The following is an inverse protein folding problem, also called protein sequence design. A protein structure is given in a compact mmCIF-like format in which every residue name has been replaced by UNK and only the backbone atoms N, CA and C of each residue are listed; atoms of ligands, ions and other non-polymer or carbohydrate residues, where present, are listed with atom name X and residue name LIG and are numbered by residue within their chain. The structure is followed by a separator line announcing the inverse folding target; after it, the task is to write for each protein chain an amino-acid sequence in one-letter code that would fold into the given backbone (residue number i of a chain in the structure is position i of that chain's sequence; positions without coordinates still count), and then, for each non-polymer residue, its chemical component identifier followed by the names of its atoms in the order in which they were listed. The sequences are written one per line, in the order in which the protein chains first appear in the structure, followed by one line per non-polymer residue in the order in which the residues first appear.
data_IF_244694477532
#
_entry.id   IF_244694477532
#
_cell.length_a   1.000
_cell.length_b   1.000
_cell.length_c   1.000
_cell.angle_alpha   90.00
_cell.angle_beta   90.00
_cell.angle_gamma   90.00
#
_symmetry.space_group_name_H-M   'P 1'
#
loop_
_entity.id
_entity.type
_entity.pdbx_description
1 polymer ?
#
# COMPACT_ATOMS: atom_id res chain seq x y z
N UNK A 1 -2.62 -28.75 23.97
CA UNK A 1 -3.07 -27.25 23.13
C UNK A 1 -1.64 -26.89 22.31
N UNK A 2 -2.02 -26.51 20.65
CA UNK A 2 -1.17 -26.66 19.64
C UNK A 2 -0.32 -24.95 19.74
N UNK A 3 0.62 -25.14 20.16
CA UNK A 3 1.47 -23.59 20.69
C UNK A 3 1.89 -23.26 19.64
N UNK A 4 1.64 -23.15 18.61
CA UNK A 4 2.00 -22.98 17.37
C UNK A 4 1.44 -21.39 17.02
N UNK A 5 2.48 -20.34 17.31
CA UNK A 5 2.10 -19.41 16.62
C UNK A 5 2.15 -18.68 15.17
N UNK A 6 0.59 -18.38 14.78
CA UNK A 6 0.01 -18.11 13.67
C UNK A 6 1.51 -17.36 12.80
N UNK A 7 0.77 -18.44 11.56
CA UNK A 7 2.20 -17.37 10.18
C UNK A 7 1.34 -16.54 9.47
N UNK A 8 1.75 -15.59 9.17
CA UNK A 8 0.93 -14.39 8.47
C UNK A 8 1.45 -13.92 7.07
N UNK A 9 0.96 -14.09 6.05
CA UNK A 9 1.01 -13.45 5.21
C UNK A 9 0.16 -12.71 4.35
N UNK A 10 1.04 -11.33 3.81
CA UNK A 10 0.40 -10.26 3.82
C UNK A 10 0.95 -9.59 1.95
N UNK A 11 0.05 -8.97 1.74
CA UNK A 11 0.82 -7.99 0.04
C UNK A 11 0.51 -6.94 0.10
N UNK A 12 1.95 -6.10 -0.19
CA UNK A 12 1.73 -4.45 -0.51
C UNK A 12 1.75 -4.45 -1.79
N UNK A 13 0.70 -3.52 -2.63
CA UNK A 13 0.02 -3.40 -3.78
C UNK A 13 0.77 -2.12 -4.46
N UNK A 14 1.91 -1.98 -4.17
CA UNK A 14 2.55 -0.73 -4.49
C UNK A 14 2.26 -0.31 -6.47
N UNK A 15 2.61 0.77 -6.81
CA UNK A 15 2.06 1.35 -7.91
C UNK A 15 3.80 1.33 -8.58
N UNK A 16 5.02 0.79 -8.01
CA UNK A 16 5.94 0.53 -8.23
C UNK A 16 6.65 -0.83 -8.25
N UNK A 17 6.62 -1.34 -7.21
CA UNK A 17 6.37 -3.06 -7.01
C UNK A 17 5.49 -3.58 -6.22
N UNK A 18 4.76 -4.75 -6.18
CA UNK A 18 4.30 -5.79 -4.94
C UNK A 18 5.34 -6.52 -4.46
N UNK A 19 5.31 -6.32 -2.74
CA UNK A 19 5.80 -6.69 -2.07
C UNK A 19 5.20 -7.87 -1.37
N UNK A 20 5.47 -9.07 -1.43
CA UNK A 20 4.77 -10.09 -0.24
C UNK A 20 5.86 -11.09 0.90
N UNK A 21 5.63 -10.44 1.66
CA UNK A 21 5.73 -11.31 3.00
C UNK A 21 5.20 -12.03 3.92
N UNK A 22 6.34 -13.12 4.26
CA UNK A 22 5.49 -14.10 5.58
C UNK A 22 6.19 -14.19 6.54
N UNK A 23 5.36 -13.90 7.68
CA UNK A 23 5.82 -13.05 9.07
C UNK A 23 5.24 -14.68 10.32
N UNK A 24 6.21 -15.16 11.29
CA UNK A 24 5.54 -15.93 12.31
C UNK A 24 5.36 -14.76 13.63
N UNK A 25 4.00 -14.45 14.19
CA UNK A 25 4.00 -13.63 15.42
C UNK A 25 4.30 -14.52 16.33
N UNK A 26 5.27 -14.00 17.14
CA UNK A 26 5.65 -14.22 18.20
C UNK A 26 4.65 -14.03 19.55
N UNK A 27 4.75 -15.00 20.70
CA UNK A 27 3.64 -15.12 21.72
C UNK A 27 3.50 -13.43 22.34
N UNK A 28 4.71 -12.67 22.17
CA UNK A 28 4.82 -11.33 22.64
C UNK A 28 4.45 -10.42 21.39
N UNK A 29 3.99 -10.81 20.23
CA UNK A 29 3.00 -9.73 19.20
C UNK A 29 4.30 -9.64 18.14
N UNK A 30 5.76 -9.78 18.55
CA UNK A 30 6.54 -9.71 17.52
C UNK A 30 6.47 -10.02 16.15
N UNK A 31 7.08 -9.69 15.08
CA UNK A 31 7.15 -10.27 13.65
C UNK A 31 8.17 -10.73 13.92
N UNK A 32 8.14 -12.21 13.79
CA UNK A 32 9.52 -12.96 12.71
C UNK A 32 9.63 -13.03 11.76
N UNK A 33 10.08 -12.37 10.82
CA UNK A 33 10.13 -12.47 9.33
C UNK A 33 10.57 -13.60 9.17
N UNK A 34 9.88 -14.51 8.17
CA UNK A 34 10.55 -16.12 7.18
C UNK A 34 10.91 -15.66 6.21
N UNK A 35 10.24 -15.14 5.48
CA UNK A 35 10.60 -14.62 3.94
C UNK A 35 9.99 -13.53 3.25
N UNK A 36 10.22 -12.82 2.09
CA UNK A 36 9.99 -11.64 1.61
C UNK A 36 10.47 -12.21 -0.26
N UNK A 37 9.46 -11.43 -0.73
CA UNK A 37 9.44 -11.36 -2.39
C UNK A 37 9.44 -10.02 -2.59
N UNK A 38 9.59 -9.61 -3.89
CA UNK A 38 9.37 -8.04 -4.42
C UNK A 38 9.10 -8.64 -5.74
N UNK A 39 8.64 -7.63 -6.81
CA UNK A 39 8.52 -7.77 -8.25
C UNK A 39 7.27 -6.54 -8.51
N UNK A 40 8.36 -5.90 -9.62
CA UNK A 40 8.09 -4.59 -10.35
C UNK A 40 7.06 -4.67 -10.99
N UNK A 41 6.12 -2.95 -10.37
CA UNK A 41 5.17 -3.36 -11.26
C UNK A 41 4.75 -2.17 -12.78
N UNK A 42 4.61 -2.91 -13.63
CA UNK A 42 4.07 -1.51 -14.82
C UNK A 42 3.25 -0.93 -14.70
N UNK A 43 3.26 0.85 -15.21
CA UNK A 43 2.54 1.30 -15.12
C UNK A 43 1.34 1.22 -15.42
N UNK A 44 0.98 0.10 -16.30
CA UNK A 44 -0.50 -0.22 -16.45
C UNK A 44 -1.01 -1.03 -15.31
N UNK A 45 -0.02 -2.15 -14.78
CA UNK A 45 -0.64 -2.86 -13.64
C UNK A 45 -1.54 -2.20 -12.28
N UNK A 46 -1.05 -1.27 -11.58
CA UNK A 46 -1.54 -0.43 -11.05
C UNK A 46 -1.21 1.10 -11.00
N UNK A 47 -2.59 1.59 -11.31
CA UNK A 47 -2.08 3.31 -11.73
C UNK A 47 -2.77 3.97 -10.10
N UNK A 48 -2.04 4.87 -9.89
CA UNK A 48 -2.56 5.45 -8.59
C UNK A 48 -3.15 4.99 -7.48
N UNK A 49 -2.50 3.80 -7.34
CA UNK A 49 -3.23 2.88 -6.09
C UNK A 49 -4.39 2.33 -6.51
N UNK A 50 -4.75 2.24 -7.83
CA UNK A 50 -6.17 1.59 -8.15
C UNK A 50 -5.48 0.44 -9.06
N UNK A 51 -5.86 -0.66 -9.07
CA UNK A 51 -5.73 -2.03 -9.75
C UNK A 51 -6.34 -1.66 -11.10
N UNK A 52 -5.25 -1.73 -12.29
CA UNK A 52 -5.60 -1.05 -13.45
C UNK A 52 -5.54 -2.68 -14.07
N UNK A 53 -4.70 -3.30 -14.21
CA UNK A 53 -4.97 -4.53 -14.92
C UNK A 53 -4.90 -5.71 -13.77
N UNK A 54 -5.81 -6.27 -13.86
CA UNK A 54 -6.51 -7.51 -12.79
C UNK A 54 -5.33 -8.52 -13.05
N UNK A 55 -5.20 -8.96 -13.94
CA UNK A 55 -4.42 -10.13 -14.95
C UNK A 55 -3.07 -10.37 -14.38
N UNK A 56 -2.26 -8.99 -14.45
CA UNK A 56 -1.10 -8.63 -14.27
C UNK A 56 -0.98 -8.57 -12.62
N UNK A 57 -1.57 -8.07 -11.95
CA UNK A 57 -1.78 -8.41 -10.41
C UNK A 57 -1.61 -9.65 -9.98
N UNK A 58 -2.97 -10.36 -10.70
CA UNK A 58 -2.85 -11.47 -10.09
C UNK A 58 -1.55 -12.55 -10.35
N UNK A 59 -1.18 -12.36 -11.38
CA UNK A 59 0.26 -13.01 -12.16
C UNK A 59 1.15 -12.61 -10.97
N UNK A 60 1.27 -11.31 -10.81
CA UNK A 60 2.30 -11.53 -9.83
C UNK A 60 2.31 -11.64 -8.66
N UNK A 61 1.11 -11.53 -8.13
CA UNK A 61 0.86 -11.83 -6.71
C UNK A 61 1.54 -13.77 -6.71
N UNK A 62 0.50 -14.04 -7.72
CA UNK A 62 0.99 -15.66 -7.69
C UNK A 62 2.18 -16.07 -7.91
N UNK A 63 3.26 -15.13 -8.75
CA UNK A 63 4.65 -15.44 -9.02
C UNK A 63 5.11 -15.35 -7.21
N UNK A 64 4.97 -14.15 -6.72
CA UNK A 64 5.68 -14.27 -5.62
C UNK A 64 5.47 -15.45 -4.35
N UNK A 65 3.78 -15.37 -3.97
CA UNK A 65 3.76 -16.80 -3.00
C UNK A 65 4.10 -17.89 -4.17
N UNK A 66 4.31 -18.42 -5.14
CA UNK A 66 4.96 -19.86 -5.64
C UNK A 66 6.64 -19.59 -5.08
N UNK A 67 7.10 -18.28 -5.53
CA UNK A 67 8.59 -18.19 -4.47
C UNK A 67 8.48 -18.14 -3.08
N UNK A 68 7.75 -17.77 -2.29
CA UNK A 68 7.47 -17.75 -0.85
C UNK A 68 6.92 -19.12 -0.51
N UNK A 69 6.53 -19.99 -0.95
CA UNK A 69 6.28 -21.43 -0.82
C UNK A 69 7.37 -22.04 -1.19
N UNK A 70 8.15 -21.72 -2.16
CA UNK A 70 9.49 -22.43 -2.35
C UNK A 70 10.46 -22.47 -1.43
N UNK A 71 10.58 -21.09 -0.68
CA UNK A 71 12.03 -20.66 0.52
C UNK A 71 11.29 -21.00 1.84
N UNK A 72 10.07 -21.20 2.34
CA UNK A 72 9.87 -21.16 3.36
C UNK A 72 9.46 -23.17 3.34
N UNK A 73 9.30 -23.62 2.12
CA UNK A 73 8.40 -25.14 2.59
C UNK A 73 6.66 -24.57 3.09
N UNK A 74 6.32 -23.53 3.54
CA UNK A 74 4.80 -23.59 3.93
C UNK A 74 4.44 -23.49 2.52
N UNK A 75 2.47 -24.30 2.86
CA UNK A 75 1.48 -24.03 2.34
C UNK A 75 0.26 -23.10 2.73
N UNK A 76 1.38 -21.87 1.83
CA UNK A 76 0.28 -20.17 2.15
C UNK A 76 -0.80 -20.90 1.42
N UNK A 77 -2.00 -20.64 2.05
CA UNK A 77 -3.22 -20.53 1.61
C UNK A 77 -4.32 -19.69 1.75
N UNK A 78 -3.64 -18.86 2.53
CA UNK A 78 -4.44 -17.48 2.91
C UNK A 78 -3.87 -15.98 2.55
N UNK A 79 -4.11 -15.16 2.87
CA UNK A 79 -3.50 -13.63 2.50
C UNK A 79 -4.48 -12.54 3.05
N UNK A 80 -3.60 -11.40 3.92
CA UNK A 80 -4.06 -10.03 3.58
C UNK A 80 -3.69 -9.25 3.17
N UNK A 81 -4.30 -8.23 2.39
CA UNK A 81 -3.72 -7.21 1.63
C UNK A 81 -4.06 -5.73 1.88
N UNK A 82 -3.10 -5.13 1.16
CA UNK A 82 -3.36 -3.33 1.41
C UNK A 82 -3.71 -2.78 0.46
N UNK A 83 -5.11 -2.16 0.47
CA UNK A 83 -5.80 -1.52 -0.30
C UNK A 83 -5.55 0.05 -0.27
N UNK A 84 -4.67 0.97 -1.06
CA UNK A 84 -4.45 1.86 -0.81
C UNK A 84 -5.51 2.74 -2.48
N UNK A 85 -5.28 3.81 -2.78
CA UNK A 85 -5.46 4.35 -3.93
C UNK A 85 -6.45 5.99 -4.00
N UNK A 86 -5.98 6.81 -5.39
CA UNK A 86 -6.49 7.73 -5.01
C UNK A 86 -7.99 8.22 -4.58
N UNK A 87 -8.42 7.65 -4.15
CA UNK A 87 -10.05 7.89 -3.86
C UNK A 87 -10.35 7.86 -2.37
N UNK A 88 -9.32 6.89 -1.36
CA UNK A 88 -9.35 6.71 -0.09
C UNK A 88 -9.97 8.10 0.62
N UNK A 89 -10.98 8.67 0.76
CA UNK A 89 -11.05 9.48 1.74
C UNK A 89 -12.06 9.30 3.23
N UNK A 90 -11.86 9.96 3.99
CA UNK A 90 -12.77 10.18 4.76
C UNK A 90 -14.33 11.22 5.05
N UNK A 91 -15.37 10.85 5.84
CA UNK A 91 -16.37 11.64 6.20
C UNK A 91 -16.67 11.45 7.19
N UNK A 92 -17.21 12.48 8.08
CA UNK A 92 -17.90 12.38 9.15
C UNK A 92 -19.49 12.29 8.88
N UNK A 93 -19.67 11.18 10.09
CA UNK A 93 -21.44 11.07 10.47
C UNK A 93 -21.44 11.04 11.53
N UNK A 94 -22.99 11.27 11.92
CA UNK A 94 -23.92 11.38 12.95
C UNK A 94 -24.78 10.47 12.92
N UNK A 95 -25.35 9.80 13.99
CA UNK A 95 -26.58 9.01 13.99
C UNK A 95 -26.88 9.34 15.67
N UNK A 96 -28.27 9.64 15.49
CA UNK A 96 -28.79 9.98 16.43
C UNK A 96 -30.40 9.37 16.76
N UNK A 97 -30.54 8.70 18.38
CA UNK A 97 -31.27 8.15 19.21
C UNK A 97 -31.72 8.66 20.29
N UNK A 98 -33.18 8.67 20.39
CA UNK A 98 -34.28 9.05 21.80
C UNK A 98 -34.58 7.71 22.08
N UNK A 99 -34.28 7.72 23.26
CA UNK A 99 -34.57 6.38 24.36
C UNK A 99 -35.58 6.92 25.18
N UNK A 100 -35.72 6.29 25.87
CA UNK A 100 -37.32 6.46 27.04
C UNK A 100 -36.23 7.10 28.21
N UNK A 101 -37.62 7.70 28.95
CA UNK A 101 -36.97 8.34 30.28
C UNK A 101 -36.14 7.68 31.04
N UNK A 102 -34.38 8.05 30.95
CA UNK A 102 -33.22 7.31 32.14
C UNK A 102 -33.23 5.88 31.29
N UNK A 103 -33.45 5.68 30.44
CA UNK A 103 -32.82 4.23 29.75
C UNK A 103 -31.66 3.73 29.68
N UNK A 104 -31.41 2.87 29.96
CA UNK A 104 -30.09 2.41 30.12
C UNK A 104 -29.45 2.17 28.87
N UNK A 105 -28.66 2.63 28.21
CA UNK A 105 -27.82 2.12 26.80
C UNK A 105 -27.27 0.87 26.94
N UNK A 106 -27.90 -0.22 25.84
CA UNK A 106 -27.15 -1.03 25.44
C UNK A 106 -26.13 -1.63 24.44
N UNK A 107 -25.45 -2.51 24.73
CA UNK A 107 -24.21 -2.41 24.08
C UNK A 107 -25.33 -2.44 22.43
N UNK A 108 -25.93 -3.49 22.18
CA UNK A 108 -26.69 -4.00 21.11
C UNK A 108 -27.47 -2.80 20.20
N UNK A 109 -27.62 -1.33 21.12
CA UNK A 109 -28.09 -0.15 20.09
C UNK A 109 -26.47 0.43 19.82
N UNK A 110 -25.37 0.31 20.41
CA UNK A 110 -24.46 0.72 20.06
C UNK A 110 -23.98 0.46 18.75
N UNK A 111 -23.82 -1.14 18.76
CA UNK A 111 -23.58 -1.91 17.62
C UNK A 111 -24.87 -1.53 16.23
N UNK A 112 -26.05 -1.41 16.74
CA UNK A 112 -26.70 -0.97 15.67
C UNK A 112 -26.36 0.60 14.85
N UNK A 113 -26.21 1.69 15.88
CA UNK A 113 -25.76 2.78 15.28
C UNK A 113 -24.47 2.71 14.91
N UNK A 114 -23.56 1.96 15.12
CA UNK A 114 -22.28 1.67 14.05
C UNK A 114 -22.54 0.76 12.57
N UNK A 115 -23.38 -0.25 12.58
CA UNK A 115 -23.62 -0.99 11.44
C UNK A 115 -24.73 0.40 10.49
N UNK A 116 -25.08 1.23 11.07
CA UNK A 116 -26.13 1.88 10.18
C UNK A 116 -25.28 2.96 9.42
N UNK A 117 -23.73 3.31 9.79
CA UNK A 117 -23.13 4.15 8.64
C UNK A 117 -22.77 3.03 7.62
N UNK A 118 -22.78 1.93 7.74
CA UNK A 118 -22.06 1.23 6.80
C UNK A 118 -23.49 1.26 5.26
N UNK A 119 -24.90 1.42 6.19
CA UNK A 119 -25.52 1.36 5.06
C UNK A 119 -25.67 2.89 4.13
N UNK A 120 -24.63 3.82 4.77
CA UNK A 120 -24.12 4.92 3.50
C UNK A 120 -23.58 4.56 2.28
N UNK A 121 -23.22 3.57 1.92
CA UNK A 121 -22.64 3.33 0.97
C UNK A 121 -23.78 3.88 -0.53
N UNK A 122 -23.08 3.76 -1.69
CA UNK A 122 -23.71 4.23 -2.71
C UNK A 122 -23.41 3.13 -3.85
N UNK A 123 -23.96 3.47 -5.31
CA UNK A 123 -23.40 3.40 -6.35
C UNK A 123 -22.00 3.74 -6.62
N UNK A 124 -22.12 4.73 -6.03
CA UNK A 124 -20.21 5.42 -6.62
C UNK A 124 -19.06 5.18 -6.18
N UNK A 125 -19.56 4.87 -4.54
CA UNK A 125 -18.46 4.50 -3.29
C UNK A 125 -18.70 3.44 -2.20
N UNK A 126 -18.05 3.06 -1.78
CA UNK A 126 -18.24 1.44 -1.21
C UNK A 126 -17.25 2.22 0.30
N UNK A 127 -18.10 1.72 1.07
CA UNK A 127 -17.42 2.03 2.95
C UNK A 127 -16.70 1.26 2.87
N UNK A 128 -15.27 0.98 3.34
CA UNK A 128 -14.07 1.09 3.69
C UNK A 128 -14.28 0.06 5.23
N UNK A 129 -14.22 0.83 6.21
CA UNK A 129 -14.28 1.11 7.60
C UNK A 129 -14.90 2.34 8.17
N UNK A 130 -15.32 1.99 9.21
CA UNK A 130 -15.94 3.01 10.25
C UNK A 130 -15.62 3.51 11.85
N UNK A 131 -14.88 4.38 11.68
CA UNK A 131 -13.97 4.74 13.47
C UNK A 131 -15.11 5.21 14.20
N UNK A 132 -15.63 4.59 15.11
CA UNK A 132 -16.67 5.81 15.96
C UNK A 132 -15.34 6.63 16.47
N UNK A 133 -15.73 7.64 16.97
CA UNK A 133 -15.31 8.83 17.91
C UNK A 133 -15.70 8.88 19.24
N UNK A 134 -17.25 9.12 19.20
CA UNK A 134 -17.16 9.89 20.84
C UNK A 134 -18.47 9.73 20.47
N UNK A 135 -19.38 9.38 22.14
CA UNK A 135 -20.65 9.55 21.54
C UNK A 135 -21.24 11.18 23.04
N UNK A 136 -22.42 11.36 22.74
CA UNK A 136 -23.13 12.50 23.09
C UNK A 136 -24.28 11.87 23.53
N UNK A 137 -24.23 11.56 25.12
CA UNK A 137 -25.64 11.46 26.34
C UNK A 137 -25.67 12.51 27.17
N UNK A 138 -26.87 12.58 26.46
CA UNK A 138 -27.59 13.81 26.67
C UNK A 138 -26.92 15.15 26.47
N UNK A 139 -26.43 15.82 27.24
CA UNK A 139 -25.13 17.01 27.22
C UNK A 139 -23.75 16.63 27.39
N UNK A 140 -23.17 15.26 27.50
CA UNK A 140 -21.34 15.02 28.00
C UNK A 140 -21.73 13.79 27.10
N UNK A 141 -19.91 14.35 26.68
CA UNK A 141 -19.29 13.35 25.49
C UNK A 141 -18.45 12.19 26.91
N UNK A 142 -18.75 11.37 25.88
CA UNK A 142 -17.58 9.89 26.74
C UNK A 142 -17.66 8.94 25.52
N UNK A 143 -16.59 8.43 25.63
CA UNK A 143 -15.74 7.22 24.56
C UNK A 143 -16.53 6.23 24.65
N UNK A 144 -17.44 5.37 25.62
CA UNK A 144 -18.09 4.71 25.74
C UNK A 144 -19.11 5.07 26.76
N UNK A 145 -20.54 4.57 26.10
CA UNK A 145 -21.70 5.08 26.70
C UNK A 145 -22.65 3.19 27.32
N UNK A 146 -22.29 2.23 26.86
CA UNK A 146 -22.75 1.37 27.43
C UNK A 146 -22.78 1.55 29.05
N UNK A 147 -24.45 1.29 29.21
CA UNK A 147 -24.55 1.06 30.95
C UNK A 147 -24.66 2.34 31.67
N UNK A 148 -24.75 3.80 30.78
CA UNK A 148 -25.53 5.21 30.98
C UNK A 148 -26.81 5.07 30.70
N UNK A 149 -27.22 5.68 31.50
CA UNK A 149 -28.79 6.12 31.62
C UNK A 149 -28.83 7.84 31.05
N UNK A 150 -29.70 7.78 29.59
CA UNK A 150 -30.14 8.95 29.11
C UNK A 150 -31.45 8.83 28.32
N UNK A 151 -31.83 9.62 27.78
CA UNK A 151 -32.85 10.53 26.84
C UNK A 151 -32.14 10.32 25.23
N UNK A 152 -31.47 10.89 25.78
CA UNK A 152 -30.62 11.29 24.00
C UNK A 152 -29.29 10.71 23.65
N UNK A 153 -29.04 9.76 22.54
CA UNK A 153 -27.69 9.49 22.55
C UNK A 153 -27.05 10.02 20.95
N UNK A 154 -26.88 11.03 20.68
CA UNK A 154 -25.75 10.81 20.00
C UNK A 154 -24.11 9.90 19.78
N UNK A 155 -23.73 8.95 18.45
CA UNK A 155 -22.67 8.64 18.28
C UNK A 155 -21.84 9.25 16.91
N UNK A 156 -20.91 9.68 17.03
CA UNK A 156 -20.42 10.21 16.13
C UNK A 156 -19.15 8.96 15.53
N UNK A 157 -19.10 9.02 14.31
CA UNK A 157 -18.46 8.37 13.27
C UNK A 157 -17.45 8.72 12.19
N UNK A 158 -16.13 8.62 11.86
CA UNK A 158 -15.16 8.71 10.74
C UNK A 158 -15.83 7.72 9.87
N UNK A 159 -16.20 8.03 8.72
CA UNK A 159 -16.26 7.05 7.43
C UNK A 159 -15.20 6.83 6.80
N UNK A 160 -15.05 5.72 6.61
CA UNK A 160 -13.48 5.86 5.57
C UNK A 160 -14.42 4.93 4.12
N UNK A 161 -14.13 5.59 2.72
CA UNK A 161 -14.74 5.39 1.59
C UNK A 161 -13.60 5.49 0.50
N UNK A 162 -13.92 5.10 -0.48
CA UNK A 162 -13.30 4.84 -1.85
C UNK A 162 -14.36 4.46 -2.82
N UNK A 163 -13.95 4.91 -4.18
CA UNK A 163 -14.77 4.99 -4.81
C UNK A 163 -15.09 3.28 -5.18
N UNK A 164 -16.10 2.61 -5.89
CA UNK A 164 -16.59 1.09 -6.23
C UNK A 164 -15.61 0.50 -6.83
N UNK A 165 -14.99 1.22 -8.38
CA UNK A 165 -14.42 0.51 -9.16
C UNK A 165 -12.83 0.31 -8.71
N UNK A 166 -12.77 0.65 -7.33
CA UNK A 166 -11.60 -0.06 -6.79
C UNK A 166 -11.64 -0.83 -6.17
N UNK A 167 -13.10 -1.17 -5.57
CA UNK A 167 -13.07 -2.68 -5.06
C UNK A 167 -13.36 -3.54 -6.05
N UNK A 168 -14.03 -3.58 -7.01
CA UNK A 168 -14.26 -4.53 -8.32
C UNK A 168 -13.04 -4.64 -8.61
N UNK A 169 -11.77 -4.04 -8.76
CA UNK A 169 -10.41 -4.64 -9.65
C UNK A 169 -10.19 -5.24 -8.41
N UNK A 170 -10.30 -5.25 -7.31
CA UNK A 170 -9.80 -6.09 -5.85
C UNK A 170 -10.52 -7.26 -5.81
N UNK A 171 -12.04 -7.43 -5.66
CA UNK A 171 -12.70 -8.52 -5.81
C UNK A 171 -12.13 -9.55 -6.94
N UNK A 172 -11.94 -8.76 -8.85
CA UNK A 172 -11.39 -9.73 -9.11
C UNK A 172 -10.18 -10.65 -8.95
N UNK A 173 -9.22 -9.83 -8.50
CA UNK A 173 -8.15 -10.10 -8.30
C UNK A 173 -7.86 -11.55 -7.19
N UNK A 174 -9.33 -11.05 -6.30
CA UNK A 174 -8.76 -12.61 -5.20
C UNK A 174 -10.00 -13.60 -5.56
N UNK A 175 -11.26 -13.61 -7.03
CA UNK A 175 -11.66 -14.27 -7.39
C UNK A 175 -10.11 -15.05 -8.22
N UNK A 176 -9.53 -14.77 -8.98
CA UNK A 176 -8.47 -15.42 -9.86
C UNK A 176 -6.75 -15.68 -9.17
N UNK A 177 -7.06 -15.32 -7.72
CA UNK A 177 -6.02 -15.83 -6.57
C UNK A 177 -6.48 -17.21 -6.41
N UNK A 178 -8.24 -17.23 -5.65
CA UNK A 178 -8.88 -18.24 -4.90
C UNK A 178 -8.43 -19.31 -6.36
N UNK A 179 -8.92 -19.11 -7.40
CA UNK A 179 -8.89 -20.11 -8.82
C UNK A 179 -7.79 -21.03 -9.18
N UNK A 180 -6.88 -19.65 -9.11
CA UNK A 180 -5.45 -20.64 -9.86
C UNK A 180 -4.17 -20.60 -8.93
N UNK A 181 -4.52 -19.82 -7.85
CA UNK A 181 -3.25 -20.16 -6.59
C UNK A 181 -3.32 -20.98 -5.70
N UNK A 182 -4.95 -20.92 -5.60
CA UNK A 182 -6.10 -21.66 -4.10
C UNK A 182 -4.90 -21.03 -3.02
N UNK A 183 -5.28 -19.54 -2.82
CA UNK A 183 -4.92 -18.37 -2.51
C UNK A 183 -6.24 -17.75 -1.97
N UNK A 184 -6.57 -17.62 -0.61
CA UNK A 184 -7.44 -16.56 -0.52
C UNK A 184 -7.74 -15.73 0.34
N UNK A 185 -7.79 -14.58 0.10
CA UNK A 185 -7.50 -13.01 0.57
C UNK A 185 -8.94 -13.37 1.81
N UNK A 186 -8.02 -13.41 2.62
CA UNK A 186 -9.59 -13.17 4.13
C UNK A 186 -9.72 -12.35 4.00
N UNK A 187 -9.13 -10.68 4.63
CA UNK A 187 -9.23 -9.64 4.78
C UNK A 187 -8.22 -8.42 3.55
N UNK A 188 -8.58 -7.21 3.78
CA UNK A 188 -8.18 -6.17 2.89
C UNK A 188 -8.25 -5.20 3.69
N UNK A 189 -7.15 -4.53 4.21
CA UNK A 189 -6.76 -3.17 5.46
C UNK A 189 -6.77 -1.91 4.52
N UNK A 190 -7.24 -0.82 4.70
CA UNK A 190 -6.80 0.44 4.52
C UNK A 190 -5.40 0.70 4.55
N UNK A 191 -4.73 0.22 3.86
CA UNK A 191 -2.88 0.82 3.48
C UNK A 191 -2.12 1.94 4.21
N UNK A 192 -3.11 3.65 4.24
CA UNK A 192 -2.53 4.12 5.64
C UNK A 192 -2.90 3.81 6.76
N UNK A 193 -3.61 3.29 7.33
CA UNK A 193 -4.17 2.48 8.49
C UNK A 193 -3.17 1.67 9.19
N UNK A 194 -3.04 0.75 7.95
CA UNK A 194 -1.74 -0.32 8.59
C UNK A 194 -0.60 0.12 8.29
N UNK A 195 -0.26 0.79 7.63
CA UNK A 195 0.91 1.97 7.99
C UNK A 195 1.15 2.81 8.88
N UNK A 196 -0.01 3.10 9.38
CA UNK A 196 0.13 3.57 10.74
C UNK A 196 0.06 2.96 12.09
N UNK A 197 -0.25 1.95 12.09
CA UNK A 197 -0.50 0.43 13.28
C UNK A 197 0.67 -0.27 13.25
N UNK A 198 1.64 0.38 12.06
CA UNK A 198 2.76 -0.07 11.82
C UNK A 198 3.61 0.76 12.15
N UNK A 199 3.33 2.07 12.48
CA UNK A 199 4.66 2.69 12.69
C UNK A 199 5.07 3.81 14.32
N UNK A 200 3.51 3.95 14.48
CA UNK A 200 3.75 4.74 16.05
C UNK A 200 2.49 3.97 17.27
N UNK A 201 2.68 4.26 18.06
CA UNK A 201 2.49 3.86 19.58
C UNK A 201 1.04 4.57 19.88
N UNK A 202 0.20 3.90 20.84
CA UNK A 202 -1.13 4.66 21.31
C UNK A 202 -0.44 5.90 22.01
N UNK A 203 0.27 5.77 22.72
CA UNK A 203 0.45 7.73 23.37
C UNK A 203 0.99 8.70 22.18
N UNK A 204 1.33 8.18 21.04
CA UNK A 204 1.29 8.89 19.86
C UNK A 204 0.30 9.49 19.62
N UNK A 205 -0.78 8.54 19.25
CA UNK A 205 -1.75 8.71 18.67
C UNK A 205 -3.06 9.40 19.92
N UNK A 206 -2.31 9.32 21.25
CA UNK A 206 -2.76 9.92 21.95
C UNK A 206 -2.55 11.70 22.11
N UNK A 207 -0.94 11.99 22.43
CA UNK A 207 -0.40 13.22 21.86
C UNK A 207 -0.55 13.79 20.96
N UNK A 208 -1.02 13.20 20.05
CA UNK A 208 -1.69 13.53 18.75
C UNK A 208 -0.23 13.63 17.62
N UNK A 209 -0.56 13.28 16.39
CA UNK A 209 0.40 12.34 15.46
C UNK A 209 -0.43 12.64 13.86
N UNK A 210 0.87 12.85 13.19
CA UNK A 210 0.35 12.92 11.26
C UNK A 210 1.30 11.31 11.24
N UNK A 211 0.82 10.73 10.31
CA UNK A 211 1.72 9.72 9.04
C UNK A 211 1.95 10.60 8.12
N UNK A 212 2.84 11.10 7.02
CA UNK A 212 3.15 11.25 5.65
C UNK A 212 3.71 9.66 4.62
N UNK A 213 3.09 9.02 3.99
CA UNK A 213 3.40 7.90 3.21
C UNK A 213 3.56 8.51 1.88
N UNK A 214 5.05 9.15 1.63
CA UNK A 214 5.42 8.92 0.43
C UNK A 214 5.95 8.26 -0.51
N UNK A 215 4.75 7.74 -1.15
CA UNK A 215 5.34 6.40 -1.95
C UNK A 215 5.12 7.19 -3.56
N UNK A 216 5.17 5.60 -4.07
CA UNK A 216 5.58 6.01 -5.60
C UNK A 216 4.61 7.15 -6.62
N UNK A 217 3.26 6.58 -6.38
CA UNK A 217 2.57 7.40 -7.41
C UNK A 217 1.66 7.76 -6.65
N UNK A 218 1.57 7.66 -5.05
CA UNK A 218 0.25 8.26 -4.25
C UNK A 218 1.26 8.61 -2.98
N UNK A 219 0.43 10.20 -2.19
CA UNK A 219 0.97 10.02 -1.25
C UNK A 219 -0.17 9.83 -0.15
N UNK A 220 -0.47 9.20 1.16
CA UNK A 220 -0.87 8.96 1.68
C UNK A 220 -0.86 9.40 3.29
N UNK A 221 -1.98 9.86 3.88
CA UNK A 221 -1.76 10.67 5.17
C UNK A 221 -3.00 10.11 5.70
N UNK A 222 -2.67 10.20 7.69
CA UNK A 222 -3.68 9.71 8.52
C UNK A 222 -2.96 10.36 9.68
N UNK A 223 -4.34 11.38 10.64
CA UNK A 223 -4.08 12.21 11.40
C UNK A 223 -4.89 11.68 12.63
N UNK A 224 -3.93 11.57 13.69
CA UNK A 224 -4.79 10.96 15.12
C UNK A 224 -4.65 11.85 15.82
N UNK A 225 -5.54 12.29 17.48
CA UNK A 225 -5.50 12.93 17.90
C UNK A 225 -6.35 12.68 19.25
N UNK A 226 -5.81 12.11 20.10
CA UNK A 226 -6.34 11.54 21.60
C UNK A 226 -6.85 10.39 21.48
N UNK A 227 -6.37 9.32 20.72
CA UNK A 227 -6.74 7.98 20.27
C UNK A 227 -7.81 7.93 18.87
N UNK A 228 -8.01 8.66 18.57
CA UNK A 228 -9.05 8.73 17.43
C UNK A 228 -8.52 9.08 15.92
N UNK A 229 -8.87 8.18 15.27
CA UNK A 229 -8.35 8.74 13.46
C UNK A 229 -9.32 9.92 13.23
N UNK A 230 -8.83 11.41 12.88
CA UNK A 230 -9.32 12.13 12.72
C UNK A 230 -9.38 12.48 11.30
N UNK A 231 -8.34 12.28 10.79
CA UNK A 231 -8.35 12.34 9.01
C UNK A 231 -7.53 11.06 8.55
N UNK A 232 -7.98 10.80 7.36
CA UNK A 232 -7.07 10.47 6.34
C UNK A 232 -7.43 10.43 4.57
N UNK A 233 -6.29 10.21 4.02
CA UNK A 233 -6.62 10.28 2.97
C UNK A 233 -5.66 9.90 1.76
N UNK A 234 -5.58 10.03 0.53
CA UNK A 234 -4.64 9.32 -0.62
C UNK A 234 -4.67 10.53 -1.59
N UNK A 235 -3.84 11.30 -2.23
CA UNK A 235 -3.57 12.02 -3.14
C UNK A 235 -2.67 11.59 -4.04
N UNK A 236 -3.43 11.43 -5.87
CA UNK A 236 -2.74 10.31 -6.56
C UNK A 236 -1.40 11.05 -7.27
N UNK A 237 -0.62 11.69 -6.38
CA UNK A 237 1.11 12.08 -6.74
C UNK A 237 2.13 11.84 -5.80
N UNK A 238 3.05 11.27 -6.35
CA UNK A 238 4.09 10.81 -5.26
C UNK A 238 5.09 10.97 -6.08
N UNK A 239 6.47 10.75 -5.31
CA UNK A 239 7.72 10.92 -6.26
C UNK A 239 7.61 10.35 -7.47
N UNK A 240 7.48 9.52 -7.93
CA UNK A 240 7.01 9.51 -9.46
C UNK A 240 7.14 10.30 -10.23
N UNK A 241 5.99 11.74 -9.57
CA UNK A 241 5.68 12.63 -10.32
C UNK A 241 6.82 13.58 -10.27
N UNK A 242 7.98 13.95 -9.35
CA UNK A 242 9.18 13.88 -9.19
C UNK A 242 9.91 13.59 -10.38
N UNK A 243 10.16 12.34 -10.61
CA UNK A 243 10.64 11.54 -11.68
C UNK A 243 10.16 12.09 -12.78
N UNK A 244 9.11 12.24 -13.25
CA UNK A 244 8.53 12.85 -14.47
C UNK A 244 8.60 14.27 -14.73
N UNK A 245 8.94 15.55 -13.79
CA UNK A 245 9.50 16.59 -13.94
C UNK A 245 11.08 16.54 -14.35
N UNK A 246 12.04 15.39 -13.76
CA UNK A 246 13.01 15.02 -14.24
C UNK A 246 13.58 14.42 -15.60
N UNK A 247 12.08 14.14 -16.12
CA UNK A 247 12.47 13.46 -17.47
C UNK A 247 12.63 14.41 -18.66
N UNK A 248 11.87 15.72 -18.29
CA UNK A 248 11.86 16.82 -18.88
C UNK A 248 13.13 17.61 -19.34
N UNK A 249 14.24 17.24 -18.65
CA UNK A 249 15.29 17.48 -19.26
C UNK A 249 15.79 16.48 -20.42
N UNK A 250 15.07 15.79 -21.08
CA UNK A 250 15.11 14.57 -22.09
C UNK A 250 15.66 13.46 -21.46
N UNK A 251 15.52 13.18 -20.70
CA UNK A 251 16.22 11.67 -19.82
C UNK A 251 14.65 10.91 -20.23
N UNK A 252 15.20 9.29 -20.50
CA UNK A 252 14.06 8.25 -19.93
C UNK A 252 13.94 8.40 -19.09
N UNK A 253 12.17 8.14 -18.54
CA UNK A 253 12.14 7.21 -17.26
C UNK A 253 13.33 6.68 -16.09
N UNK A 254 13.89 5.41 -16.59
CA UNK A 254 14.93 5.27 -15.98
C UNK A 254 15.51 5.54 -15.58
N UNK A 255 16.60 6.45 -16.72
CA UNK A 255 17.72 7.70 -16.44
C UNK A 255 17.22 8.54 -15.12
N UNK A 256 16.14 8.93 -15.73
CA UNK A 256 15.39 10.13 -14.54
C UNK A 256 15.28 10.00 -12.80
N UNK A 257 14.69 8.30 -13.05
CA UNK A 257 14.62 7.64 -11.86
C UNK A 257 16.01 7.53 -11.15
N UNK A 258 16.76 6.87 -11.89
CA UNK A 258 18.68 6.53 -11.31
C UNK A 258 18.76 7.81 -11.14
N UNK A 259 18.89 9.15 -11.63
CA UNK A 259 19.35 10.25 -11.10
C UNK A 259 18.52 10.66 -10.08
N UNK A 260 17.27 10.66 -9.82
CA UNK A 260 16.37 11.47 -8.14
C UNK A 260 17.11 10.45 -7.23
N UNK A 261 17.26 8.94 -7.47
CA UNK A 261 18.00 8.13 -6.46
C UNK A 261 18.91 8.19 -5.94
N UNK A 262 20.13 8.51 -7.07
CA UNK A 262 21.35 8.64 -6.74
C UNK A 262 21.75 10.20 -5.85
N UNK A 263 21.23 11.19 -6.47
CA UNK A 263 21.49 12.67 -6.54
C UNK A 263 20.61 13.91 -6.33
N UNK A 264 19.32 12.90 -5.42
CA UNK A 264 17.97 13.81 -5.28
C UNK A 264 17.81 14.65 -3.66
N UNK A 265 17.89 15.96 -3.79
CA UNK A 265 17.51 16.56 -2.57
C UNK A 265 16.34 16.94 -2.61
N UNK A 266 15.37 16.97 -1.70
CA UNK A 266 14.03 17.86 -1.48
C UNK A 266 14.10 19.13 -0.76
N UNK A 267 15.59 20.00 -0.49
CA UNK A 267 15.63 20.65 -0.17
C UNK A 267 17.40 22.05 -0.84
N UNK A 268 16.43 22.67 -2.36
CA UNK A 268 17.60 23.05 -3.03
C UNK A 268 18.52 23.69 -2.24
N UNK A 269 18.43 24.40 -0.94
CA UNK A 269 19.14 25.50 -0.16
C UNK A 269 19.85 24.72 1.23
N UNK A 270 20.27 23.21 1.44
CA UNK A 270 20.11 22.49 2.10
C UNK A 270 21.61 21.33 1.24
N UNK A 271 22.59 21.24 2.26
CA UNK A 271 23.58 20.41 2.03
C UNK A 271 23.38 19.85 0.30
N UNK A 272 23.13 21.10 -0.49
CA UNK A 272 23.48 20.78 -2.44
C UNK A 272 24.92 21.33 -2.70
N UNK A 273 25.92 20.34 -3.00
CA UNK A 273 27.34 20.72 -3.57
C UNK A 273 26.97 21.60 -4.95
N UNK A 274 27.40 22.39 -5.26
CA UNK A 274 27.61 23.01 -6.69
C UNK A 274 28.96 22.64 -7.06
N UNK A 275 27.95 21.79 -8.29
CA UNK A 275 28.58 20.44 -8.89
C UNK A 275 27.75 19.95 -10.18
N UNK A 276 28.62 19.97 -11.31
CA UNK A 276 27.87 20.23 -12.70
C UNK A 276 27.93 18.43 -12.47
N UNK A 277 26.41 18.05 -13.17
CA UNK A 277 26.08 16.65 -13.73
C UNK A 277 25.97 16.56 -14.46
N UNK A 278 26.45 15.60 -15.62
CA UNK A 278 26.30 15.03 -16.76
C UNK A 278 25.13 13.92 -17.04
N UNK A 279 23.87 14.24 -17.92
CA UNK A 279 22.81 13.63 -17.53
C UNK A 279 22.75 12.94 -19.21
N UNK A 280 23.73 13.59 -19.93
CA UNK A 280 23.61 12.47 -21.22
C UNK A 280 25.04 12.83 -22.40
N UNK A 281 25.41 11.47 -22.57
CA UNK A 281 26.44 11.18 -23.49
C UNK A 281 26.21 10.88 -24.70
N UNK A 282 25.73 11.87 -25.86
CA UNK A 282 25.55 11.67 -27.17
C UNK A 282 26.80 10.66 -27.78
N UNK A 283 25.98 9.84 -28.36
CA UNK A 283 26.99 8.90 -29.17
C UNK A 283 27.81 9.50 -30.41
N UNK A 284 27.01 11.38 -30.82
CA UNK A 284 27.08 11.24 -32.08
C UNK A 284 27.23 13.17 -32.28
N UNK A 285 26.98 13.56 -30.69
CA UNK A 285 26.79 15.39 -30.18
C UNK A 285 27.87 15.59 -29.59
N UNK A 286 28.79 16.63 -30.05
CA UNK A 286 29.98 16.92 -29.58
C UNK A 286 30.30 17.32 -27.76
N UNK A 287 28.87 17.79 -27.79
CA UNK A 287 28.71 18.27 -26.36
C UNK A 287 28.21 17.20 -24.98
N UNK A 288 28.36 16.99 -23.93
CA UNK A 288 27.91 16.34 -22.96
C UNK A 288 26.71 17.30 -22.30
N UNK A 289 25.38 17.03 -22.24
CA UNK A 289 24.36 17.28 -21.86
C UNK A 289 24.84 17.71 -20.21
N UNK A 290 24.49 18.35 -19.21
CA UNK A 290 24.98 18.60 -18.36
C UNK A 290 24.14 19.49 -17.26
N UNK A 291 23.53 19.11 -15.84
CA UNK A 291 22.99 20.46 -15.51
C UNK A 291 23.46 20.67 -13.59
N UNK A 292 23.67 21.66 -13.13
CA UNK A 292 23.72 22.09 -12.08
C UNK A 292 23.03 21.01 -10.71
N UNK A 293 23.82 20.95 -9.88
CA UNK A 293 23.16 19.88 -8.96
C UNK A 293 21.77 20.22 -8.18
N UNK A 294 22.17 21.69 -8.06
CA UNK A 294 21.45 22.90 -7.73
C UNK A 294 19.73 22.81 -7.92
N UNK A 295 20.23 22.30 -9.60
CA UNK A 295 18.82 23.27 -10.62
C UNK A 295 18.03 21.80 -10.56
N UNK A 296 19.23 20.36 -10.28
CA UNK A 296 18.04 19.11 -9.76
C UNK A 296 17.16 19.15 -8.78
N UNK A 297 17.79 19.92 -7.43
CA UNK A 297 17.37 20.06 -6.14
C UNK A 297 16.19 21.06 -6.42
N UNK A 298 16.34 22.07 -7.04
CA UNK A 298 14.90 23.05 -7.38
C UNK A 298 13.74 22.36 -7.75
N UNK A 299 13.92 21.34 -8.52
CA UNK A 299 13.17 20.57 -9.31
C UNK A 299 12.13 19.62 -8.49
N UNK A 300 13.51 18.68 -7.83
CA UNK A 300 12.40 17.85 -6.80
C UNK A 300 12.18 18.89 -5.39
N UNK A 301 12.43 20.00 -5.25
CA UNK A 301 11.92 20.87 -3.86
C UNK A 301 10.76 21.52 -4.63
N UNK A 302 10.32 21.97 -5.64
CA UNK A 302 9.29 22.59 -5.99
C UNK A 302 8.30 21.45 -6.49
N UNK A 303 8.53 20.04 -6.86
CA UNK A 303 7.63 19.21 -7.01
C UNK A 303 6.79 18.33 -5.39
N UNK A 304 8.17 18.24 -4.43
CA UNK A 304 7.88 17.19 -3.52
C UNK A 304 6.84 18.49 -2.53
N UNK A 305 7.49 20.18 -2.32
CA UNK A 305 6.73 20.61 -1.46
C UNK A 305 5.11 21.24 -2.39
N UNK A 306 5.11 21.38 -3.39
CA UNK A 306 3.13 21.31 -4.50
C UNK A 306 2.83 19.97 -3.68
N UNK A 307 3.01 18.52 -3.90
CA UNK A 307 2.69 17.26 -3.30
C UNK A 307 1.85 17.56 -2.11
N UNK A 308 3.28 18.08 -1.00
CA UNK A 308 2.95 18.09 0.13
C UNK A 308 2.33 19.36 0.51
N UNK A 309 2.16 19.98 0.14
CA UNK A 309 0.98 21.47 0.32
C UNK A 309 -0.29 20.97 0.08
N UNK A 310 -0.83 20.13 -1.04
CA UNK A 310 -2.06 19.06 -0.99
C UNK A 310 -2.56 18.66 0.22
N UNK A 311 -1.44 18.19 1.13
CA UNK A 311 -2.18 17.38 2.24
C UNK A 311 -1.91 18.42 3.51
N UNK A 312 -0.59 19.37 3.61
CA UNK A 312 -0.74 20.02 4.54
C UNK A 312 -1.55 21.15 4.66
N UNK A 313 -2.04 22.24 3.36
CA UNK A 313 -2.48 23.16 3.67
C UNK A 313 -3.37 23.19 4.29
N UNK A 314 -4.55 21.96 3.54
CA UNK A 314 -5.97 21.64 4.06
C UNK A 314 -6.03 21.52 5.67
N UNK A 315 -4.99 20.74 6.63
CA UNK A 315 -4.88 20.16 7.65
C UNK A 315 -4.26 21.58 8.15
N UNK A 316 -3.99 22.08 7.94
CA UNK A 316 -3.59 23.53 8.96
C UNK A 316 -4.81 24.13 9.02
N UNK A 317 -5.67 24.36 7.89
CA UNK A 317 -6.66 25.43 7.54
C UNK A 317 -7.98 24.43 8.61
N UNK A 318 -7.88 23.70 8.78
CA UNK A 318 -8.52 22.63 10.05
C UNK A 318 -7.93 22.88 11.21
N UNK A 319 -6.98 23.03 11.38
CA UNK A 319 -6.33 23.61 12.91
C UNK A 319 -5.48 22.07 13.48
N UNK A 320 -5.82 21.49 12.12
CA UNK A 320 -4.96 19.88 13.02
C UNK A 320 -3.19 19.92 13.69
N UNK A 321 -2.64 20.84 12.72
CA UNK A 321 -1.18 20.96 12.86
C UNK A 321 -0.83 21.57 14.39
N UNK A 322 -1.59 22.16 15.11
CA UNK A 322 -1.67 22.81 16.61
C UNK A 322 -1.83 21.57 17.54
N UNK A 323 -2.42 20.40 16.72
CA UNK A 323 -2.67 19.28 17.49
C UNK A 323 -2.04 18.16 17.75
N UNK A 324 -0.79 18.04 16.77
CA UNK A 324 0.28 17.24 16.55
C UNK A 324 1.35 17.39 17.44
N UNK A 325 1.27 16.77 18.97
CA UNK A 325 1.78 16.72 20.37
C UNK A 325 2.79 15.44 20.14
N UNK A 326 3.38 14.41 19.61
CA UNK A 326 3.98 13.84 18.85
C UNK A 326 4.67 14.01 17.61
N UNK A 327 4.06 14.88 16.58
CA UNK A 327 4.78 15.69 15.38
C UNK A 327 4.39 14.96 14.22
N UNK A 328 4.91 14.91 13.25
CA UNK A 328 4.81 14.18 11.75
C UNK A 328 5.82 12.88 11.83
N UNK A 329 5.24 12.08 11.44
CA UNK A 329 6.09 10.86 10.88
C UNK A 329 6.17 10.90 9.51
N UNK A 330 7.48 10.87 9.02
CA UNK A 330 7.21 10.40 7.48
C UNK A 330 7.96 8.89 7.04
N UNK A 331 7.09 8.30 6.05
CA UNK A 331 7.63 7.05 5.67
C UNK A 331 7.57 6.81 3.84
N UNK A 332 7.65 5.59 3.26
CA UNK A 332 7.54 5.67 1.82
C UNK A 332 8.61 5.86 1.20
N UNK A 333 8.75 4.90 -0.24
CA UNK A 333 9.65 5.22 -1.34
C UNK A 333 10.16 6.29 -1.03
N UNK A 334 9.64 7.57 -1.17
CA UNK A 334 9.96 9.05 -1.75
C UNK A 334 10.42 9.85 -0.49
N UNK A 335 10.03 8.83 1.21
CA UNK A 335 10.58 9.76 2.07
C UNK A 335 12.43 9.31 1.93
N UNK A 336 12.92 8.69 1.21
CA UNK A 336 14.25 8.77 1.17
C UNK A 336 15.00 9.64 0.53
N UNK A 337 14.35 10.53 -0.23
CA UNK A 337 15.34 11.63 -0.49
C UNK A 337 15.55 12.16 0.85
N UNK A 338 17.06 12.80 0.37
CA UNK A 338 17.72 13.65 1.18
C UNK A 338 16.89 15.46 1.51
N UNK A 339 17.03 15.31 2.67
CA UNK A 339 16.44 16.37 3.53
C UNK A 339 14.97 16.28 3.28
N UNK A 340 14.11 15.25 2.82
CA UNK A 340 12.72 15.24 2.95
C UNK A 340 11.91 15.83 4.39
N UNK A 341 12.54 15.61 5.47
CA UNK A 341 12.38 15.44 6.85
C UNK A 341 12.28 16.74 6.77
N UNK A 342 13.15 17.79 6.48
CA UNK A 342 13.70 19.49 6.76
C UNK A 342 12.05 19.69 6.10
N UNK A 343 11.96 19.51 4.52
CA UNK A 343 11.28 20.13 3.70
C UNK A 343 9.81 20.02 4.17
N UNK A 344 9.29 18.95 5.07
CA UNK A 344 7.89 18.51 5.36
C UNK A 344 8.15 19.79 6.69
N UNK A 345 9.22 19.92 7.91
CA UNK A 345 9.08 20.50 8.72
C UNK A 345 8.93 22.08 8.83
N UNK A 346 9.64 22.69 7.36
CA UNK A 346 9.56 24.28 6.75
C UNK A 346 8.49 24.17 6.47
N UNK A 347 7.25 23.26 5.68
CA UNK A 347 5.75 23.41 5.27
C UNK A 347 4.58 23.46 6.47
N UNK A 348 5.44 22.74 7.07
CA UNK A 348 4.23 22.39 8.58
C UNK A 348 4.72 23.14 9.53
N UNK A 349 5.41 23.01 9.97
CA UNK A 349 5.98 24.05 11.11
C UNK A 349 6.17 23.09 12.53
N UNK A 350 5.99 22.10 12.04
CA UNK A 350 5.89 20.86 13.18
C UNK A 350 7.08 19.92 13.23
N UNK A 351 7.42 19.27 14.50
CA UNK A 351 8.47 18.42 14.04
C UNK A 351 8.14 17.21 13.19
N UNK A 352 9.34 16.86 12.33
CA UNK A 352 9.17 15.67 11.60
C UNK A 352 10.37 14.36 12.56
N UNK A 353 9.95 13.42 12.09
CA UNK A 353 10.84 12.13 12.33
C UNK A 353 10.52 11.20 10.99
N UNK A 354 11.24 10.50 10.33
CA UNK A 354 11.74 9.49 9.41
C UNK A 354 11.33 8.25 10.91
N UNK A 355 10.28 7.15 10.53
CA UNK A 355 10.45 6.10 10.74
C UNK A 355 10.36 4.90 10.35
N UNK A 356 10.83 4.07 10.55
CA UNK A 356 10.12 2.33 9.75
C UNK A 356 9.53 1.57 11.29
N UNK A 357 8.64 0.50 10.57
CA UNK A 357 7.88 -0.67 11.51
C UNK A 357 8.84 -1.25 12.77
N UNK A 358 10.43 -1.06 12.16
CA UNK A 358 11.53 -2.36 12.65
C UNK A 358 11.03 -2.18 14.43
N UNK A 359 10.59 -1.85 15.01
CA UNK A 359 10.07 -2.01 16.08
C UNK A 359 9.23 -3.31 16.85
N UNK A 360 8.32 -3.72 15.59
CA UNK A 360 7.71 -4.81 15.48
C UNK A 360 8.25 -5.95 14.93
N UNK A 361 9.63 -5.79 14.78
CA UNK A 361 10.29 -7.22 14.55
C UNK A 361 10.89 -7.60 15.78
N UNK A 362 11.02 -8.39 15.10
CA UNK A 362 12.34 -9.75 16.43
C UNK A 362 13.54 -8.95 15.08
N UNK A 363 14.73 -9.51 16.85
CA UNK A 363 16.12 -8.63 16.39
C UNK A 363 16.94 -9.33 14.77
N UNK A 364 16.38 -10.50 14.95
CA UNK A 364 16.58 -11.76 13.82
C UNK A 364 16.35 -11.16 12.28
N UNK A 365 14.84 -10.93 12.45
CA UNK A 365 14.41 -10.08 11.48
C UNK A 365 14.52 -8.83 10.59
N UNK A 366 15.60 -7.84 11.55
CA UNK A 366 15.78 -6.24 11.01
C UNK A 366 16.88 -6.83 9.86
N UNK A 367 16.35 -6.67 8.75
CA UNK A 367 17.39 -6.80 7.29
C UNK A 367 17.50 -5.10 7.21
N UNK A 368 18.50 -4.78 6.19
CA UNK A 368 19.09 -3.74 5.58
C UNK A 368 17.46 -3.05 4.74
N UNK A 369 16.86 -4.05 4.07
CA UNK A 369 15.54 -3.76 3.23
C UNK A 369 14.33 -2.89 4.38
N UNK A 370 14.21 -4.06 5.82
CA UNK A 370 13.53 -3.89 6.76
C UNK A 370 13.35 -2.28 6.66
N UNK A 371 14.91 -1.56 7.07
CA UNK A 371 15.12 -0.69 8.00
C UNK A 371 14.95 0.35 6.68
N UNK A 372 14.49 0.31 5.07
CA UNK A 372 13.93 1.39 4.47
C UNK A 372 12.24 1.37 4.66
N UNK A 373 12.18 2.95 5.08
CA UNK A 373 10.87 3.66 4.80
C UNK A 373 9.58 2.92 3.66
N UNK A 374 10.29 2.22 2.53
CA UNK A 374 9.24 1.50 1.96
C UNK A 374 8.70 0.24 2.03
N UNK A 375 9.22 -0.14 3.14
CA UNK A 375 8.66 -1.30 3.62
C UNK A 375 7.90 -1.53 4.93
N UNK A 376 7.71 -0.18 5.49
CA UNK A 376 6.87 0.04 6.58
C UNK A 376 5.43 -0.60 6.38
N UNK A 377 4.82 -0.26 5.21
CA UNK A 377 3.28 -0.64 4.72
C UNK A 377 3.16 -2.31 4.92
N UNK A 378 4.36 -3.03 4.45
CA UNK A 378 4.13 -4.89 4.12
C UNK A 378 4.21 -4.73 6.43
N UNK A 379 5.39 -4.51 7.11
CA UNK A 379 5.53 -4.22 8.31
C UNK A 379 4.02 -4.33 8.62
N UNK A 380 3.29 -2.96 9.20
CA UNK A 380 2.38 -2.82 9.42
C UNK A 380 0.93 -3.60 8.99
N UNK A 381 0.95 -4.25 7.36
CA UNK A 381 -0.02 -5.40 7.46
C UNK A 381 0.29 -6.08 7.84
N UNK A 382 1.41 -7.00 7.74
CA UNK A 382 2.33 -7.92 8.71
C UNK A 382 1.05 -8.29 10.00
N UNK A 383 1.58 -6.98 10.88
CA UNK A 383 1.44 -6.92 12.22
C UNK A 383 -0.11 -6.93 12.58
N UNK A 384 -1.12 -6.74 11.57
CA UNK A 384 -2.71 -6.99 11.56
C UNK A 384 -3.60 -7.77 11.11
N UNK A 385 -2.12 -8.91 10.66
CA UNK A 385 -2.64 -10.07 10.80
C UNK A 385 -3.16 -10.78 11.75
N UNK A 386 -4.14 -11.83 12.25
CA UNK A 386 -4.93 -12.32 13.28
C UNK A 386 -4.68 -14.07 12.49
N UNK A 387 -5.37 -14.30 11.80
CA UNK A 387 -5.53 -15.67 11.54
C UNK A 387 -4.27 -16.28 10.92
N UNK A 388 -4.11 -18.09 11.03
CA UNK A 388 -2.76 -18.41 10.44
C UNK A 388 -2.88 -18.92 8.95
N UNK A 389 -2.27 -18.13 8.06
CA UNK A 389 -2.09 -18.29 7.21
C UNK A 389 -1.72 -19.59 6.14
N UNK A 390 -1.28 -20.48 6.72
CA UNK A 390 -0.71 -21.40 6.32
C UNK A 390 -1.92 -22.85 6.95
N UNK A 391 -2.28 -23.73 5.70
CA UNK A 391 -2.76 -24.78 5.79
C UNK A 391 -2.08 -26.20 6.61
N UNK A 392 -3.06 -26.90 7.28
CA UNK A 392 -1.98 -28.37 7.46
C UNK A 392 -2.32 -29.18 6.65
N UNK A 393 -3.04 -29.02 5.87
CA UNK A 393 -3.08 -29.91 4.26
C UNK A 393 -2.67 -30.09 3.25
N UNK A 394 -1.43 -30.67 2.90
CA UNK A 394 -0.73 -30.61 1.91
C UNK A 394 -1.93 -31.51 1.19
N UNK A 395 -2.64 -30.87 0.31
CA UNK A 395 -3.30 -31.80 -0.86
C UNK A 395 -2.82 -32.27 -2.04
N UNK A 396 -1.81 -32.78 -1.95
CA UNK A 396 -1.48 -33.60 -3.47
C UNK A 396 -2.99 -34.36 -4.23
N UNK A 397 -3.20 -33.21 -4.84
CA UNK A 397 -4.22 -34.02 -5.72
C UNK A 397 -3.24 -34.37 -7.43
N UNK A 398 -3.39 -35.70 -6.56
CA UNK A 398 -2.79 -36.90 -7.61
C UNK A 398 -4.01 -36.84 -8.72
N UNK A 399 -4.16 -36.35 -10.00
CA UNK A 399 -4.63 -37.00 -10.50
C UNK A 399 -4.07 -37.85 -11.79
N UNK A 400 -4.86 -38.88 -11.57
CA UNK A 400 -4.72 -40.50 -12.25
C UNK A 400 -4.95 -40.15 -13.72
N UNK A 401 -3.82 -40.13 -14.42
CA UNK A 401 -4.31 -40.34 -16.12
C UNK A 401 -4.34 -41.40 -16.39
N UNK A 402 -5.92 -41.72 -17.04
CA UNK A 402 -6.53 -42.52 -17.32
C UNK A 402 -5.50 -43.22 -18.70
N UNK A 403 -5.16 -44.12 -18.48
CA UNK A 403 -4.40 -44.81 -19.63
C UNK A 403 -5.68 -45.56 -20.40
N UNK A 404 -5.96 -45.16 -21.46
CA UNK A 404 -6.50 -45.41 -22.70
C UNK A 404 -5.93 -46.54 -23.34
N UNK A 405 -6.12 -47.87 -23.35
CA UNK A 405 -6.19 -48.64 -23.84
C UNK A 405 -6.26 -48.64 -25.55
N UNK A 406 -4.73 -48.41 -26.46
CA UNK A 406 -4.65 -48.71 -27.78
C UNK A 406 -5.29 -50.37 -27.87
N UNK A 407 -6.03 -50.47 -28.97
CA UNK A 407 -6.64 -51.22 -29.81
C UNK A 407 -7.12 -51.06 -30.88
N UNK A 408 -6.34 -51.31 -31.95
CA UNK A 408 -5.97 -50.75 -33.36
C UNK A 408 -7.23 -51.89 -34.18
N UNK A 409 -6.96 -50.71 -35.30
CA UNK A 409 -7.41 -51.42 -36.63
C UNK A 409 -8.08 -50.37 -37.54
N UNK A 410 -7.22 -50.42 -39.22
CA UNK A 410 -7.29 -48.93 -39.76
C UNK A 410 -8.68 -48.67 -40.12
N UNK A 411 -8.81 -47.51 -41.01
CA UNK A 411 -9.52 -47.36 -41.94
C UNK A 411 -9.14 -45.75 -42.71
N UNK A 412 -8.50 -45.89 -43.86
CA UNK A 412 -8.06 -44.70 -44.41
C UNK A 412 -9.12 -43.79 -44.80
N UNK A 413 -9.19 -42.49 -44.89
CA UNK A 413 -9.40 -42.10 -45.74
C UNK A 413 -8.57 -40.61 -45.84
N UNK A 414 -8.43 -39.99 -46.82
CA UNK A 414 -7.24 -38.80 -47.56
C UNK A 414 -8.47 -37.82 -47.37
N UNK A 415 -8.38 -36.45 -47.40
CA UNK A 415 -8.31 -34.81 -47.80
C UNK A 415 -7.30 -34.24 -47.01
N UNK A 416 -7.39 -33.33 -48.34
CA UNK A 416 -5.97 -32.91 -47.81
C UNK A 416 -5.84 -30.59 -47.97
N UNK A 417 -5.15 -30.34 -47.41
CA UNK A 417 -4.49 -28.42 -47.83
C UNK A 417 -5.80 -27.63 -47.16
N UNK A 418 -5.00 -26.78 -45.92
CA UNK A 418 -5.00 -25.45 -45.96
C UNK A 418 -3.79 -24.75 -44.81
N UNK A 419 -3.52 -23.88 -45.09
CA UNK A 419 -2.55 -22.86 -44.49
C UNK A 419 -1.97 -23.46 -42.97
N UNK A 420 -0.43 -24.00 -43.62
CA UNK A 420 0.68 -24.04 -42.55
C UNK A 420 1.40 -22.97 -43.51
N UNK A 421 1.39 -21.34 -43.62
CA UNK A 421 2.51 -20.74 -44.29
C UNK A 421 1.99 -19.51 -43.30
N UNK A 422 2.68 -19.46 -42.17
CA UNK A 422 3.68 -18.12 -41.81
C UNK A 422 4.06 -18.19 -40.33
N UNK A 423 5.34 -18.30 -40.03
CA UNK A 423 5.94 -18.53 -39.07
C UNK A 423 7.07 -19.00 -38.85
N UNK A 424 7.91 -18.90 -40.07
CA UNK A 424 9.98 -19.95 -39.53
C UNK A 424 10.50 -19.08 -40.24
N UNK A 425 10.21 -17.85 -40.45
CA UNK A 425 11.40 -16.74 -40.79
C UNK A 425 11.62 -15.67 -39.83
N UNK A 426 12.46 -16.08 -38.69
CA UNK A 426 13.00 -15.20 -38.16
C UNK A 426 14.09 -15.60 -37.40
N UNK A 427 14.66 -16.75 -37.11
CA UNK A 427 16.00 -16.70 -36.78
C UNK A 427 16.88 -17.56 -37.42
N UNK A 428 17.74 -16.88 -38.18
CA UNK A 428 19.00 -17.21 -38.30
C UNK A 428 20.36 -16.52 -39.11
N UNK A 429 20.55 -15.59 -38.14
CA UNK A 429 22.16 -14.94 -38.53
C UNK A 429 23.07 -15.66 -39.46
N UNK A 430 23.49 -15.22 -40.22
CA UNK A 430 25.12 -15.13 -40.31
C UNK A 430 25.79 -15.07 -41.82
N UNK A 431 26.83 -14.32 -41.77
CA UNK A 431 27.83 -14.38 -42.40
C UNK A 431 27.89 -14.50 -43.71
N UNK A 432 28.33 -13.09 -44.84
CA UNK A 432 29.62 -12.92 -45.69
C UNK A 432 29.62 -12.00 -46.23
N UNK A 433 30.61 -11.11 -46.39
CA UNK A 433 31.62 -10.77 -47.39
C UNK A 433 31.42 -10.34 -48.69
N UNK A 434 31.42 -9.05 -49.83
CA UNK A 434 32.22 -9.14 -50.20
C UNK A 434 31.64 -8.26 -51.24
N UNK A 435 32.66 -6.88 -51.47
CA UNK A 435 32.73 -6.04 -52.45
C UNK A 435 32.14 -4.57 -52.04
#
# INVERSE_FOLDING_TARGET
MNTSTPYILAFDLGTTKIIGAVAQKTTEGKLSIVAYEEEETKPTTIKQGAIFNVADTAFIINSIVTKLRNKTKLNLTKAYIGIGGRYLRCKENTTKRTLGYNEIVEQNLLDKLYQENFKLQSTEFDILDVITQEYLVDDEWVADPAGIACTQLEGRYKIIYTKSEINTGINKVKELLAEKSQLEIISTFSSPIATANGLISDDEKELGCMIIDFGGSTTSYSVFTKNYLREIGVIPLGAKTITNDIRELNLTEPQAEKLKQKLGNAMATLEVPDKRIIIAKAAHEQEEKSIQSTFLAQIIEARASEILNFIITPLKQKGYMKQLGAGIIITGGGAQLKNMRALVQSLSGVDVRTTVGVHLLTEDSISDDFKKPSYSQIIGLLSMGTENCVSETIEEKFIPSKKTKKTGKNLFVRFADSASQRLTDLFTDNSDTIQ
#
